data_IF_833164546803
#
_entry.id   IF_833164546803
#
_cell.length_a   1.000
_cell.length_b   1.000
_cell.length_c   1.000
_cell.angle_alpha   90.00
_cell.angle_beta   90.00
_cell.angle_gamma   90.00
#
_symmetry.space_group_name_H-M   'P 1'
#
loop_
_entity.id
_entity.type
_entity.pdbx_description
1 polymer ?
#
# COMPACT_ATOMS: atom_id res chain seq x y z
N UNK A 1 -8.08 -14.76 -12.04
CA UNK A 1 -8.97 -13.64 -12.32
C UNK A 1 -10.10 -13.04 -11.26
N UNK A 2 -10.01 -14.52 -10.42
CA UNK A 2 -11.32 -14.44 -9.44
C UNK A 2 -11.20 -13.47 -8.22
N UNK A 3 -9.33 -13.44 -7.50
CA UNK A 3 -9.14 -12.89 -6.63
C UNK A 3 -8.48 -11.04 -6.90
N UNK A 4 -8.97 -10.97 -8.28
CA UNK A 4 -8.26 -9.53 -8.37
C UNK A 4 -9.85 -8.32 -8.73
N UNK A 5 -10.52 -9.17 -8.64
CA UNK A 5 -11.96 -8.80 -8.32
C UNK A 5 -12.41 -8.54 -6.98
N UNK A 6 -12.05 -9.39 -6.28
CA UNK A 6 -12.29 -9.56 -4.77
C UNK A 6 -11.45 -8.56 -3.87
N UNK A 7 -9.98 -8.23 -4.08
CA UNK A 7 -9.06 -7.19 -3.95
C UNK A 7 -9.71 -6.00 -3.83
N UNK A 8 -10.30 -6.03 -4.84
CA UNK A 8 -10.75 -4.31 -4.82
C UNK A 8 -12.23 -3.77 -4.68
N UNK A 9 -12.83 -4.68 -3.92
CA UNK A 9 -14.38 -4.51 -3.22
C UNK A 9 -13.89 -3.33 -2.07
N UNK A 10 -15.27 -2.94 -1.60
CA UNK A 10 -14.74 -1.87 -0.74
C UNK A 10 -14.91 -3.01 0.70
N UNK A 11 -15.14 -3.57 1.05
CA UNK A 11 -14.81 -4.62 1.91
C UNK A 11 -13.38 -4.93 2.38
N UNK A 12 -12.87 -5.33 1.20
CA UNK A 12 -11.10 -5.16 1.22
C UNK A 12 -10.80 -4.36 1.67
N UNK A 13 -10.87 -3.18 1.11
CA UNK A 13 -10.47 -1.55 1.37
C UNK A 13 -10.74 -1.08 3.03
N UNK A 14 -12.29 -1.86 3.22
CA UNK A 14 -12.32 -1.44 4.37
C UNK A 14 -11.49 -2.07 5.56
N UNK A 15 -11.02 -3.63 5.40
CA UNK A 15 -10.18 -4.22 6.14
C UNK A 15 -9.07 -4.29 6.01
N UNK A 16 -8.77 -3.84 4.82
CA UNK A 16 -7.27 -3.43 4.73
C UNK A 16 -6.83 -2.21 4.47
N UNK A 17 -6.93 -1.21 5.71
CA UNK A 17 -6.64 0.04 5.19
C UNK A 17 -5.02 0.17 5.11
N UNK A 18 -4.96 1.37 4.63
CA UNK A 18 -3.24 1.52 3.73
C UNK A 18 -2.68 2.02 5.17
N UNK A 19 -2.89 2.81 5.99
CA UNK A 19 -2.71 2.76 7.35
C UNK A 19 -2.34 1.63 8.05
N UNK A 20 -2.98 0.26 8.10
CA UNK A 20 -2.82 -0.72 8.48
C UNK A 20 -1.36 -1.37 7.95
N UNK A 21 -1.71 -1.33 6.65
CA UNK A 21 -0.12 -1.81 5.86
C UNK A 21 0.77 -1.21 6.22
N UNK A 22 1.08 0.39 6.28
CA UNK A 22 2.14 0.75 6.58
C UNK A 22 2.37 0.52 8.72
N UNK A 23 1.25 0.27 9.24
CA UNK A 23 1.72 -0.32 10.84
C UNK A 23 2.47 -1.92 10.42
N UNK A 24 2.13 -2.54 9.69
CA UNK A 24 2.82 -4.05 9.51
C UNK A 24 4.12 -3.96 8.51
N UNK A 25 4.61 -2.78 8.34
CA UNK A 25 5.89 -2.62 7.59
C UNK A 25 6.04 -2.27 6.20
N UNK A 26 4.59 -2.02 5.61
CA UNK A 26 4.65 -1.49 4.09
C UNK A 26 5.01 -0.10 3.86
N UNK A 27 6.48 0.24 3.29
CA UNK A 27 6.49 1.41 3.10
C UNK A 27 6.28 2.30 1.91
N UNK A 28 5.87 3.66 2.04
CA UNK A 28 4.95 3.97 1.14
C UNK A 28 6.57 4.33 -0.26
N UNK A 29 5.70 4.27 -1.38
CA UNK A 29 6.51 4.63 -2.41
C UNK A 29 6.79 5.68 -2.75
N UNK A 30 6.16 7.00 -2.41
CA UNK A 30 6.99 8.32 -2.05
C UNK A 30 8.15 8.30 -1.07
N UNK A 31 7.48 7.77 0.25
CA UNK A 31 8.75 7.86 0.69
C UNK A 31 10.45 7.27 0.09
N UNK A 32 9.94 5.92 -0.56
CA UNK A 32 11.23 5.47 -1.20
C UNK A 32 11.49 6.60 -2.17
N UNK A 33 10.55 7.08 -3.45
CA UNK A 33 11.25 8.37 -4.42
C UNK A 33 11.93 8.90 -3.74
N UNK A 34 11.41 9.78 -2.35
CA UNK A 34 12.59 11.13 -1.81
C UNK A 34 14.02 10.27 -1.39
N UNK A 35 13.68 9.11 -0.93
CA UNK A 35 14.95 8.91 -0.27
C UNK A 35 16.26 8.70 -1.76
N UNK A 36 15.48 7.91 -2.52
CA UNK A 36 16.15 7.86 -3.85
C UNK A 36 16.48 8.90 -4.25
N UNK A 37 15.71 10.30 -4.42
CA UNK A 37 16.07 11.20 -4.92
C UNK A 37 17.44 11.80 -4.23
N UNK A 38 16.77 11.97 -2.79
CA UNK A 38 17.83 12.96 -2.04
C UNK A 38 19.54 11.69 -1.82
N UNK A 39 19.32 10.60 -2.35
CA UNK A 39 21.11 10.11 -3.13
C UNK A 39 21.12 10.21 -4.00
N UNK A 40 20.71 10.87 -5.34
CA UNK A 40 21.24 11.48 -6.38
C UNK A 40 21.53 13.31 -6.22
#
# INVERSE_FOLDING_TARGET
>A
KKYWRLSNTHEVHRALTTKQLYKWGLIPLAQLAELAYARY
#
